data_IF_110961176922
#
_entry.id   IF_110961176922
#
_cell.length_a   1.000
_cell.length_b   1.000
_cell.length_c   1.000
_cell.angle_alpha   90.00
_cell.angle_beta   90.00
_cell.angle_gamma   90.00
#
_symmetry.space_group_name_H-M   'P 1'
#
loop_
_entity.id
_entity.type
_entity.pdbx_description
1 polymer ?
#
# COMPACT_ATOMS: atom_id res chain seq x y z
N UNK A 1 3.38 -30.97 -3.04
CA UNK A 1 2.20 -29.72 -3.55
C UNK A 1 3.62 -28.58 -4.42
N UNK A 2 3.48 -27.83 -5.57
CA UNK A 2 4.33 -26.90 -5.75
C UNK A 2 3.32 -25.59 -5.87
N UNK A 3 3.64 -24.92 -4.91
CA UNK A 3 2.58 -23.84 -4.35
C UNK A 3 3.75 -22.67 -5.61
N UNK A 4 3.23 -21.98 -6.80
CA UNK A 4 2.72 -21.36 -7.51
C UNK A 4 2.59 -20.04 -7.27
N UNK A 5 3.02 -19.16 -6.77
CA UNK A 5 2.52 -17.88 -6.23
C UNK A 5 0.82 -17.44 -7.42
N UNK A 6 0.23 -17.41 -7.00
CA UNK A 6 -0.86 -17.25 -7.94
C UNK A 6 -1.35 -16.02 -8.63
N UNK A 7 0.16 -15.49 -9.36
CA UNK A 7 0.24 -14.61 -10.06
C UNK A 7 -1.07 -14.28 -11.13
N UNK A 8 -1.99 -13.69 -11.13
CA UNK A 8 -3.46 -13.41 -12.03
C UNK A 8 -3.14 -12.01 -12.92
N UNK A 9 -3.32 -11.57 -14.00
CA UNK A 9 -3.71 -10.87 -15.05
C UNK A 9 -4.84 -10.04 -14.57
N UNK A 10 -5.10 -8.72 -14.19
CA UNK A 10 -6.80 -8.45 -14.11
C UNK A 10 -6.90 -7.41 -14.66
N UNK A 11 -7.89 -6.57 -14.52
CA UNK A 11 -8.31 -4.94 -14.67
C UNK A 11 -8.99 -4.71 -13.44
N UNK A 12 -8.83 -3.51 -13.24
CA UNK A 12 -9.23 -2.03 -11.91
C UNK A 12 -10.57 -2.62 -11.85
N UNK A 13 -11.58 -3.04 -12.57
CA UNK A 13 -13.06 -3.51 -12.17
C UNK A 13 -13.52 -4.77 -11.78
N UNK A 14 -11.99 -5.61 -11.81
CA UNK A 14 -11.97 -7.07 -11.46
C UNK A 14 -10.80 -7.68 -10.37
N UNK A 15 -10.17 -6.52 -9.74
CA UNK A 15 -9.13 -6.47 -8.58
C UNK A 15 -10.30 -6.52 -7.48
N UNK A 16 -10.01 -7.69 -6.45
CA UNK A 16 -10.25 -7.44 -5.61
C UNK A 16 -9.62 -5.97 -4.27
N UNK A 17 -10.36 -5.98 -3.46
CA UNK A 17 -9.94 -4.56 -2.39
C UNK A 17 -8.92 -5.35 -1.54
N UNK A 18 -7.30 -4.80 -0.96
CA UNK A 18 -6.99 -5.64 -0.45
C UNK A 18 -5.58 -5.84 -0.94
N UNK A 19 -5.74 -6.67 -2.39
CA UNK A 19 -4.91 -7.16 -3.34
C UNK A 19 -3.90 -6.58 -3.87
N UNK A 20 -2.24 -6.83 -3.56
CA UNK A 20 -1.69 -5.73 -3.84
C UNK A 20 -1.37 -6.54 -5.49
N UNK A 21 -1.02 -5.17 -6.17
CA UNK A 21 -0.99 -5.46 -7.40
C UNK A 21 0.02 -4.53 -8.34
N UNK A 22 0.62 -4.78 -9.56
CA UNK A 22 1.40 -4.07 -10.06
C UNK A 22 0.93 -3.66 -12.05
N UNK A 23 1.16 -2.62 -11.88
CA UNK A 23 1.53 -2.20 -13.80
C UNK A 23 2.00 -1.21 -14.12
N UNK A 24 1.75 -0.82 -15.40
CA UNK A 24 2.75 -0.12 -15.90
C UNK A 24 2.31 0.96 -16.23
N UNK A 25 3.51 2.22 -16.24
CA UNK A 25 2.72 3.66 -16.94
C UNK A 25 3.98 4.35 -16.42
N UNK A 26 3.95 5.15 -17.82
CA UNK A 26 5.04 5.39 -19.11
C UNK A 26 6.24 5.20 -18.60
N UNK A 27 6.59 3.49 -18.98
CA UNK A 27 7.34 2.68 -18.60
C UNK A 27 8.17 2.73 -17.21
N UNK A 28 7.66 2.72 -16.26
CA UNK A 28 8.06 2.34 -15.04
C UNK A 28 6.89 1.60 -14.37
N UNK A 29 7.20 0.60 -14.02
CA UNK A 29 6.60 -0.27 -13.19
C UNK A 29 5.99 0.25 -11.97
N UNK A 30 4.46 0.20 -11.08
CA UNK A 30 3.92 0.72 -10.35
C UNK A 30 3.97 -0.41 -9.56
N UNK A 31 3.99 -0.23 -7.85
CA UNK A 31 3.15 -1.55 -6.95
C UNK A 31 2.43 -1.21 -6.26
N UNK A 32 1.31 -1.39 -6.08
CA UNK A 32 0.33 -1.05 -4.89
C UNK A 32 -0.57 -2.15 -4.13
N UNK A 33 -1.58 -0.98 -3.56
CA UNK A 33 -2.89 -1.88 -3.07
C UNK A 33 -3.87 -1.42 -3.87
N UNK A 34 -5.19 -2.62 -4.28
CA UNK A 34 -6.17 -1.83 -4.66
C UNK A 34 -7.08 -1.28 -3.16
N UNK A 35 -7.60 -0.12 -3.25
CA UNK A 35 -8.98 0.17 -2.19
C UNK A 35 -10.02 0.61 -2.48
N UNK A 36 -10.73 1.00 -1.03
CA UNK A 36 -11.94 1.56 -1.70
C UNK A 36 -11.64 2.87 -2.27
N UNK A 37 -13.03 3.23 -3.43
CA UNK A 37 -12.88 4.84 -3.68
C UNK A 37 -13.13 5.34 -2.82
N UNK A 38 -12.38 6.94 -2.58
CA UNK A 38 -12.44 8.31 -2.16
C UNK A 38 -13.55 8.56 -2.55
N UNK A 39 -13.97 8.35 -3.91
CA UNK A 39 -15.46 9.14 -4.27
C UNK A 39 -15.21 7.74 -5.97
N UNK A 40 -16.34 8.14 -6.52
CA UNK A 40 -16.99 7.42 -7.62
C UNK A 40 -17.01 5.88 -7.64
N UNK A 41 -17.47 5.29 -8.71
CA UNK A 41 -17.71 3.66 -8.57
C UNK A 41 -16.19 2.83 -8.77
N UNK A 42 -15.39 3.05 -9.22
CA UNK A 42 -13.87 2.68 -9.41
C UNK A 42 -13.19 2.34 -8.04
N UNK A 43 -12.36 1.43 -8.20
CA UNK A 43 -11.37 0.89 -7.06
C UNK A 43 -10.53 2.40 -6.84
N UNK A 44 -9.84 2.64 -5.93
CA UNK A 44 -8.88 3.62 -5.94
C UNK A 44 -7.23 2.38 -5.98
N UNK A 45 -6.60 3.35 -6.19
CA UNK A 45 -4.80 2.54 -5.79
C UNK A 45 -3.88 3.44 -5.03
N UNK A 46 -3.77 2.83 -3.87
CA UNK A 46 -2.71 2.91 -3.13
C UNK A 46 -1.29 2.38 -3.87
N UNK A 47 -0.53 3.47 -4.43
CA UNK A 47 0.39 3.65 -5.27
C UNK A 47 1.75 3.75 -4.10
N UNK A 48 2.74 2.92 -4.00
CA UNK A 48 3.67 2.80 -2.93
C UNK A 48 4.81 2.71 -3.64
N UNK A 49 5.29 2.14 -4.67
CA UNK A 49 6.54 1.82 -5.40
C UNK A 49 6.29 2.20 -6.43
N UNK A 50 7.47 3.45 -7.46
CA UNK A 50 8.17 4.11 -6.77
C UNK A 50 7.68 4.98 -6.37
N UNK A 51 6.10 5.11 -5.94
CA UNK A 51 5.15 6.40 -5.32
C UNK A 51 4.50 7.15 -6.17
N UNK A 52 4.06 8.24 -6.10
CA UNK A 52 3.28 9.16 -6.70
C UNK A 52 3.77 9.84 -7.78
N UNK A 53 3.79 10.07 -9.09
CA UNK A 53 4.63 10.92 -9.54
C UNK A 53 4.57 12.06 -9.29
N UNK A 54 3.10 13.05 -8.99
CA UNK A 54 2.88 14.29 -8.94
C UNK A 54 3.55 14.61 -7.34
N UNK A 55 3.76 13.68 -6.28
CA UNK A 55 4.06 13.87 -5.07
C UNK A 55 5.49 13.49 -4.27
N UNK A 56 6.54 13.72 -5.86
CA UNK A 56 7.63 13.28 -5.13
C UNK A 56 7.95 12.17 -5.26
N UNK A 57 7.65 10.81 -5.77
CA UNK A 57 7.44 9.92 -5.14
C UNK A 57 6.99 8.82 -4.02
N UNK A 58 6.52 9.84 -3.17
CA UNK A 58 5.53 9.99 -2.03
C UNK A 58 4.81 8.53 -2.46
N UNK A 59 4.25 8.00 -0.83
CA UNK A 59 2.92 6.52 -1.11
C UNK A 59 1.77 7.41 -1.33
N UNK A 60 1.24 7.92 -2.61
CA UNK A 60 -0.06 8.37 -3.23
C UNK A 60 -1.31 7.41 -3.56
N UNK A 61 -1.89 8.57 -4.28
CA UNK A 61 -3.65 7.74 -4.54
C UNK A 61 -3.45 7.69 -5.67
N UNK A 62 -3.56 6.91 -6.46
CA UNK A 62 -4.23 7.12 -7.80
C UNK A 62 -6.00 6.89 -7.90
N UNK A 63 -6.72 7.43 -8.92
CA UNK A 63 -7.92 7.30 -9.20
C UNK A 63 -7.88 5.44 -10.20
N UNK A 64 -8.75 5.27 -10.07
CA UNK A 64 -9.14 3.64 -10.96
C UNK A 64 -9.29 4.43 -12.40
N UNK A 65 -9.52 5.02 -13.07
CA UNK A 65 -9.67 5.71 -14.49
C UNK A 65 -8.02 5.71 -14.79
N UNK A 66 -6.75 5.99 -13.45
CA UNK A 66 -5.88 6.40 -14.57
C UNK A 66 -5.50 5.23 -15.00
N UNK A 67 -6.25 3.93 -14.73
CA UNK A 67 -5.43 2.43 -15.39
C UNK A 67 -6.81 1.56 -15.88
N UNK A 68 -7.73 2.56 -16.47
CA UNK A 68 -9.21 1.59 -16.66
C UNK A 68 -8.73 0.64 -18.14
N UNK A 69 -8.05 1.49 -18.62
CA UNK A 69 -7.75 0.50 -19.83
C UNK A 69 -6.16 -0.44 -20.31
N UNK A 70 -5.89 -0.78 -18.41
CA UNK A 70 -4.37 -1.29 -18.43
C UNK A 70 -4.59 -2.79 -17.86
N UNK A 71 -3.87 -3.79 -18.17
CA UNK A 71 -3.48 -4.87 -17.35
C UNK A 71 -3.38 -4.37 -16.33
N UNK A 72 -3.73 -5.21 -15.12
CA UNK A 72 -2.90 -5.04 -13.93
C UNK A 72 -2.44 -6.81 -13.64
N UNK A 73 -0.87 -6.76 -12.87
CA UNK A 73 -0.90 -8.11 -12.29
C UNK A 73 -1.30 -8.07 -10.84
N UNK A 74 -2.11 -9.01 -10.56
CA UNK A 74 -2.51 -9.09 -8.80
C UNK A 74 -1.66 -10.42 -8.28
N UNK A 75 -1.07 -10.18 -6.84
CA UNK A 75 -0.38 -10.60 -6.05
C UNK A 75 -1.30 -11.41 -5.41
N UNK A 76 -2.43 -12.08 -5.11
CA UNK A 76 -3.28 -12.10 -4.30
C UNK A 76 -2.58 -12.53 -2.66
N UNK A 77 -1.50 -13.87 -2.76
CA UNK A 77 -0.48 -14.35 -2.13
C UNK A 77 0.19 -13.07 -0.92
N UNK A 78 0.82 -11.95 -1.56
CA UNK A 78 1.32 -10.79 -1.81
C UNK A 78 0.63 -10.43 0.01
N UNK A 79 1.87 -10.04 1.14
CA UNK A 79 1.66 -9.90 2.49
C UNK A 79 2.55 -8.70 2.59
N UNK A 80 2.01 -7.74 3.14
CA UNK A 80 2.80 -6.62 4.55
C UNK A 80 3.88 -7.19 4.96
N UNK A 81 5.35 -7.12 5.21
CA UNK A 81 6.10 -7.76 6.40
C UNK A 81 6.65 -6.72 7.03
N UNK A 82 6.29 -5.85 8.32
CA UNK A 82 6.88 -5.49 9.12
C UNK A 82 7.99 -5.68 9.34
N UNK A 83 8.74 -4.33 9.72
CA UNK A 83 10.34 -4.08 9.78
C UNK A 83 10.77 -5.02 10.75
N UNK A 84 12.23 -5.68 10.62
CA UNK A 84 12.57 -5.74 12.22
C UNK A 84 13.65 -4.64 12.76
N UNK A 85 13.95 -3.76 12.09
CA UNK A 85 15.14 -2.87 12.68
C UNK A 85 14.18 -1.58 13.60
N UNK A 86 14.90 -1.33 14.95
CA UNK A 86 13.84 -1.10 15.82
C UNK A 86 13.71 0.55 15.55
N UNK A 87 14.84 1.16 14.58
CA UNK A 87 15.19 2.72 14.40
C UNK A 87 13.03 2.84 12.96
N UNK A 88 12.85 2.33 12.68
CA UNK A 88 11.84 1.86 11.94
C UNK A 88 10.51 1.76 12.45
N UNK A 89 10.28 1.41 14.11
CA UNK A 89 9.10 1.13 15.34
C UNK A 89 9.17 2.03 15.89
N UNK A 90 7.70 3.09 15.73
CA UNK A 90 7.47 4.28 16.95
C UNK A 90 6.17 3.99 17.54
N UNK A 91 5.91 4.28 18.39
CA UNK A 91 4.95 4.49 19.00
C UNK A 91 4.15 6.03 19.78
N UNK A 92 3.38 5.46 20.23
CA UNK A 92 2.47 6.64 20.24
C UNK A 92 2.07 7.66 19.81
N UNK A 93 1.80 7.49 18.40
CA UNK A 93 1.54 8.43 17.17
C UNK A 93 0.29 9.38 17.46
N UNK A 94 0.80 10.81 17.49
CA UNK A 94 -0.43 11.83 17.38
C UNK A 94 -0.85 11.88 15.72
N UNK A 95 -2.27 12.19 15.66
CA UNK A 95 -2.83 12.48 14.55
C UNK A 95 -2.10 13.54 13.34
N UNK A 96 -1.81 14.77 14.24
CA UNK A 96 -1.27 15.58 13.36
C UNK A 96 -0.80 15.85 11.99
N UNK A 97 -0.33 14.27 11.91
CA UNK A 97 0.74 14.26 10.95
C UNK A 97 0.74 12.57 10.34
N UNK A 98 -0.01 12.54 9.65
CA UNK A 98 0.26 10.85 9.32
C UNK A 98 1.38 10.72 7.97
N UNK A 99 2.57 10.50 7.98
CA UNK A 99 3.17 10.14 6.89
C UNK A 99 2.97 9.09 6.04
N UNK A 100 3.08 9.86 4.77
CA UNK A 100 2.30 8.95 3.43
C UNK A 100 3.76 7.59 3.36
N UNK A 101 3.14 6.44 3.51
CA UNK A 101 3.63 5.73 3.13
C UNK A 101 4.32 5.14 4.77
N UNK A 102 3.76 5.48 5.93
CA UNK A 102 3.91 4.67 7.07
C UNK A 102 2.89 3.77 7.20
N UNK A 103 3.14 3.02 7.80
CA UNK A 103 2.02 1.38 8.08
C UNK A 103 1.82 1.78 9.90
N UNK A 104 0.85 1.88 10.36
CA UNK A 104 0.14 2.25 11.40
C UNK A 104 -0.72 0.45 11.99
N UNK A 105 -0.41 0.41 13.08
CA UNK A 105 -1.16 -0.93 13.37
C UNK A 105 -2.13 -0.16 14.79
N UNK A 106 -2.90 -0.10 14.18
CA UNK A 106 -4.47 0.88 15.19
C UNK A 106 -5.89 -0.82 15.31
N UNK A 107 -5.83 -1.31 16.44
CA UNK A 107 -6.02 -2.23 17.38
C UNK A 107 -5.62 -3.65 16.84
N UNK A 108 -6.39 -3.80 15.93
CA UNK A 108 -5.87 -5.26 14.80
C UNK A 108 -5.75 -5.25 13.74
N UNK A 109 -5.58 -3.95 12.89
CA UNK A 109 -5.57 -3.59 11.92
C UNK A 109 -4.08 -2.79 11.53
N UNK A 110 -3.88 -3.54 10.32
CA UNK A 110 -2.41 -2.59 9.38
C UNK A 110 -3.17 -1.47 8.58
N UNK A 111 -3.19 -0.52 9.00
CA UNK A 111 -3.47 0.61 8.40
C UNK A 111 -2.24 1.76 7.36
N UNK A 112 -2.12 1.61 6.40
CA UNK A 112 -1.55 2.15 5.33
C UNK A 112 -1.94 4.12 5.05
N UNK A 113 -1.08 4.60 5.71
CA UNK A 113 -1.01 6.10 5.19
C UNK A 113 -0.89 6.11 3.81
N UNK A 114 -1.59 7.23 2.99
CA UNK A 114 -1.45 7.99 1.10
C UNK A 114 -1.91 8.67 1.45
N UNK A 115 -1.12 9.69 0.77
CA UNK A 115 -1.81 11.22 -0.26
C UNK A 115 -2.35 11.21 -1.18
N UNK A 116 -3.51 11.88 -1.34
CA UNK A 116 -3.79 12.33 -2.77
C UNK A 116 -3.24 13.97 -2.66
N UNK A 117 -2.43 14.41 -2.08
CA UNK A 117 -2.24 15.54 -2.70
C UNK A 117 -2.80 16.93 -1.69
N UNK A 118 -3.96 16.54 -1.40
CA UNK A 118 -4.49 17.50 -0.89
C UNK A 118 -4.18 17.65 0.91
N UNK A 119 -4.83 15.88 1.10
CA UNK A 119 -5.13 15.40 2.76
C UNK A 119 -4.09 13.65 2.78
N UNK A 120 -4.08 13.59 3.78
CA UNK A 120 -3.57 12.00 4.19
C UNK A 120 -4.61 10.86 4.18
N UNK A 121 -5.01 10.01 4.05
CA UNK A 121 -5.67 8.73 3.88
C UNK A 121 -5.22 7.22 4.80
N UNK A 122 -6.04 7.24 5.88
CA UNK A 122 -5.93 5.36 6.26
C UNK A 122 -6.31 4.35 5.65
N UNK A 123 -5.99 3.05 4.97
CA UNK A 123 -6.70 2.33 4.42
C UNK A 123 -6.19 1.26 5.17
N UNK A 124 -7.14 0.17 5.44
CA UNK A 124 -7.13 -0.90 5.91
C UNK A 124 -6.14 -1.86 4.93
N UNK A 125 -5.20 -1.95 5.48
CA UNK A 125 -4.10 -2.80 4.19
C UNK A 125 -4.94 -4.57 3.73
N UNK A 126 -5.66 -4.99 4.47
CA UNK A 126 -5.86 -6.28 4.79
C UNK A 126 -7.47 -6.35 3.20
N UNK A 127 -8.30 -5.38 3.82
CA UNK A 127 -9.47 -5.65 2.71
C UNK A 127 -9.66 -4.08 1.94
N UNK A 128 -8.70 -3.36 1.87
CA UNK A 128 -8.31 -1.77 1.54
C UNK A 128 -9.31 -0.96 1.47
N UNK A 129 -10.27 -0.96 2.75
CA UNK A 129 -11.37 -0.27 3.56
C UNK A 129 -10.84 1.24 4.04
N UNK A 130 -11.20 2.91 4.15
CA UNK A 130 -11.09 3.38 4.52
C UNK A 130 -11.15 3.44 5.92
N UNK A 131 -10.01 3.70 6.54
CA UNK A 131 -10.21 3.93 8.05
C UNK A 131 -10.37 5.56 8.55
N UNK A 132 -11.77 5.33 9.09
CA UNK A 132 -12.83 6.73 10.18
C UNK A 132 -12.30 6.80 11.46
N UNK A 133 -11.13 6.24 11.63
CA UNK A 133 -11.38 6.01 13.33
C UNK A 133 -9.67 7.27 13.81
N UNK A 134 -9.76 7.39 14.40
CA UNK A 134 -8.48 7.75 15.40
C UNK A 134 -7.68 7.09 15.54
N UNK A 135 -6.42 7.29 15.33
CA UNK A 135 -5.37 6.42 15.05
C UNK A 135 -4.32 6.80 15.83
N UNK A 136 -4.27 7.77 16.95
CA UNK A 136 -4.24 8.72 18.25
C UNK A 136 -3.86 7.03 18.99
N UNK A 137 -2.17 6.99 19.43
CA UNK A 137 -1.64 6.41 20.23
C UNK A 137 -1.28 5.09 19.68
N UNK A 138 -1.42 4.75 18.74
CA UNK A 138 -1.31 4.05 17.71
C UNK A 138 0.67 3.81 17.57
N UNK A 139 0.96 2.42 17.28
CA UNK A 139 2.09 2.17 16.87
C UNK A 139 2.28 2.11 15.48
N UNK A 140 3.43 2.82 14.74
CA UNK A 140 3.60 2.95 13.28
C UNK A 140 5.28 2.63 13.21
N UNK A 141 4.83 2.21 11.71
CA UNK A 141 6.52 1.88 11.69
C UNK A 141 6.62 2.38 9.99
N UNK A 142 7.93 3.16 10.20
CA UNK A 142 7.99 4.54 8.92
C UNK A 142 9.04 3.40 8.14
N UNK A 143 9.21 1.72 7.79
CA UNK A 143 9.56 1.51 6.77
C UNK A 143 8.47 -0.33 6.96
N UNK A 144 8.22 -0.91 5.87
CA UNK A 144 7.87 -1.75 5.68
C UNK A 144 7.84 -2.23 4.13
N UNK A 145 7.70 -4.27 3.54
CA UNK A 145 8.03 -4.40 2.33
C UNK A 145 5.97 -4.97 2.21
N UNK A 146 6.45 -5.30 0.45
CA UNK A 146 5.31 -6.15 0.55
C UNK A 146 6.00 -7.42 -0.11
N UNK A 147 6.12 -8.42 0.11
CA UNK A 147 6.55 -10.03 -0.46
C UNK A 147 5.61 -11.05 -0.79
N UNK A 148 5.86 -11.95 -1.62
CA UNK A 148 4.82 -13.28 -2.11
C UNK A 148 6.38 -14.45 -1.87
N UNK A 149 5.56 -15.23 -1.84
CA UNK A 149 6.09 -16.64 -1.69
C UNK A 149 6.50 -17.34 -3.02
N UNK A 150 7.59 -17.24 -2.76
CA UNK A 150 8.50 -18.31 -4.12
C UNK A 150 8.09 -19.51 -4.28
N UNK A 151 8.47 -20.39 -5.35
CA UNK A 151 7.98 -21.91 -5.46
C UNK A 151 8.15 -22.68 -4.57
N UNK A 152 9.33 -21.93 -3.63
CA UNK A 152 10.11 -22.87 -2.24
C UNK A 152 9.35 -22.48 -1.40
N UNK A 153 8.16 -21.82 -1.39
CA UNK A 153 7.67 -20.50 -0.14
C UNK A 153 8.73 -19.70 0.94
N UNK A 154 9.61 -19.12 0.14
CA UNK A 154 10.49 -18.61 0.24
C UNK A 154 9.58 -16.99 0.31
N UNK A 155 9.60 -16.25 1.05
CA UNK A 155 9.23 -14.94 1.26
C UNK A 155 10.16 -14.46 0.18
N UNK A 156 10.21 -13.46 -1.56
CA UNK A 156 10.64 -12.65 -2.21
C UNK A 156 9.84 -10.74 -2.40
N UNK A 157 10.53 -10.16 -1.93
CA UNK A 157 10.11 -8.97 -1.72
C UNK A 157 9.63 -8.33 -3.01
N UNK A 158 8.60 -7.52 -3.09
CA UNK A 158 8.26 -7.20 -4.39
C UNK A 158 9.19 -5.65 -4.42
N UNK A 159 8.46 -4.99 -3.40
CA UNK A 159 9.11 -3.72 -3.29
C UNK A 159 9.52 -3.24 -1.70
N UNK A 160 10.24 -2.65 -1.80
CA UNK A 160 9.91 -1.90 0.04
C UNK A 160 9.81 -0.36 0.41
N UNK A 161 9.33 0.30 1.04
CA UNK A 161 8.27 1.66 1.23
C UNK A 161 9.27 1.74 2.58
N UNK A 162 9.97 3.23 2.64
CA UNK A 162 10.16 3.84 3.40
C UNK A 162 10.03 5.22 3.39
N UNK A 163 9.79 5.96 4.91
CA UNK A 163 9.15 7.25 5.27
C UNK A 163 10.00 7.89 5.92
N UNK A 164 10.58 8.99 5.10
CA UNK A 164 11.32 10.04 6.00
C UNK A 164 10.50 10.58 6.86
N UNK A 165 10.96 10.38 8.19
CA UNK A 165 10.32 11.25 9.36
C UNK A 165 11.12 12.32 9.52
N UNK A 166 9.48 13.15 9.37
CA UNK A 166 9.58 14.79 8.99
C UNK A 166 10.29 15.27 10.44
N UNK A 167 11.18 14.87 11.22
CA UNK A 167 12.10 15.37 11.97
C UNK A 167 13.64 16.16 11.54
N UNK A 168 13.26 17.12 10.84
CA UNK A 168 14.34 18.13 10.72
C UNK A 168 13.85 19.54 11.35
#
# INVERSE_FOLDING_TARGET
MQYSPSLRTTTISEIERGTCFAFELRNETFFGIAVEPRGGTELALVVVSPGHPSLEGQVGIFDGSVVRNRTLLAFPEARIILPTAREHMHVDFNEFHMPPGALFLAKDALVIAASDGSRSWGFNAADGAIVRGDLTGSAWFSAWEIAVPDIKGEWQTLCHVSTKSSEE
#
